data_IF_257353513523
#
_entry.id   IF_257353513523
#
_cell.length_a   1.000
_cell.length_b   1.000
_cell.length_c   1.000
_cell.angle_alpha   90.00
_cell.angle_beta   90.00
_cell.angle_gamma   90.00
#
_symmetry.space_group_name_H-M   'P 1'
#
loop_
_entity.id
_entity.type
_entity.pdbx_description
1 polymer ?
#
# COMPACT_ATOMS: atom_id res chain seq x y z
N UNK A 1 -9.18 -7.37 30.28
CA UNK A 1 -8.54 -8.58 29.27
C UNK A 1 -8.42 -8.62 28.07
N UNK A 2 -9.52 -8.16 27.42
CA UNK A 2 -9.63 -8.27 26.06
C UNK A 2 -9.06 -7.13 25.19
N UNK A 3 -8.45 -6.50 26.13
CA UNK A 3 -7.93 -5.68 24.95
C UNK A 3 -5.90 -5.59 25.02
N UNK A 4 -5.29 -6.60 25.53
CA UNK A 4 -4.12 -7.21 25.66
C UNK A 4 -4.22 -8.56 24.63
N UNK A 5 -5.51 -9.14 24.74
CA UNK A 5 -5.91 -10.20 23.80
C UNK A 5 -5.88 -9.54 22.67
N UNK A 6 -6.25 -8.98 22.27
CA UNK A 6 -6.36 -7.66 20.73
C UNK A 6 -5.21 -7.67 19.96
N UNK A 7 -3.86 -7.09 21.08
CA UNK A 7 -2.84 -7.41 20.66
C UNK A 7 -2.00 -8.55 20.12
N UNK A 8 -2.25 -9.93 20.76
CA UNK A 8 -2.10 -10.99 20.19
C UNK A 8 -2.72 -11.33 18.90
N UNK A 9 -3.83 -10.93 18.44
CA UNK A 9 -4.53 -11.67 16.77
C UNK A 9 -4.11 -10.34 16.02
N UNK A 10 -2.89 -9.55 16.70
CA UNK A 10 -2.39 -8.64 14.97
C UNK A 10 -1.75 -9.59 14.13
N UNK A 11 -2.19 -9.16 12.98
CA UNK A 11 -1.21 -10.33 12.24
C UNK A 11 0.15 -10.21 12.04
N UNK A 12 0.88 -10.96 12.32
CA UNK A 12 2.64 -10.94 12.44
C UNK A 12 3.21 -10.01 10.97
N UNK A 13 4.57 -9.11 11.40
CA UNK A 13 4.77 -8.90 10.44
C UNK A 13 5.44 -9.86 9.48
N UNK A 14 5.19 -9.84 8.44
CA UNK A 14 5.60 -10.88 7.30
C UNK A 14 6.95 -10.29 6.70
N UNK A 15 8.21 -10.70 6.68
CA UNK A 15 9.44 -9.88 6.03
C UNK A 15 8.81 -9.31 4.49
N UNK A 16 8.53 -10.26 3.70
CA UNK A 16 8.13 -10.35 2.64
C UNK A 16 6.84 -9.15 2.27
N UNK A 17 6.27 -8.63 3.17
CA UNK A 17 5.07 -7.15 3.28
C UNK A 17 6.24 -6.28 3.70
N UNK A 18 7.03 -6.14 4.53
CA UNK A 18 8.06 -4.90 4.87
C UNK A 18 9.14 -4.70 4.73
N UNK A 19 9.94 -5.82 3.23
CA UNK A 19 11.36 -5.98 3.01
C UNK A 19 11.34 -4.31 2.00
N UNK A 20 10.14 -4.42 0.97
CA UNK A 20 9.91 -3.59 0.25
C UNK A 20 10.34 -1.97 0.41
N UNK A 21 9.22 -1.92 1.49
CA UNK A 21 9.30 -0.24 2.64
C UNK A 21 10.80 -0.41 3.17
N UNK A 22 11.28 -1.54 3.68
CA UNK A 22 12.44 -1.16 4.56
C UNK A 22 13.64 -0.66 3.21
N UNK A 23 13.39 -1.28 2.54
CA UNK A 23 14.76 -1.27 1.01
C UNK A 23 14.61 -0.28 0.76
N UNK A 24 13.25 0.97 0.39
CA UNK A 24 12.89 2.19 -0.13
C UNK A 24 13.79 3.07 0.93
N UNK A 25 13.34 2.36 2.24
CA UNK A 25 14.09 3.64 3.35
C UNK A 25 15.82 3.66 3.10
N UNK A 26 16.07 2.24 3.04
CA UNK A 26 17.56 2.29 2.69
C UNK A 26 18.25 2.63 1.77
N UNK A 27 17.30 2.66 0.48
CA UNK A 27 18.11 3.35 -0.63
C UNK A 27 17.88 4.58 -0.53
N UNK A 28 16.59 5.33 0.12
CA UNK A 28 16.78 6.78 -0.03
C UNK A 28 17.38 7.57 1.21
N UNK A 29 17.77 6.22 2.21
CA UNK A 29 18.92 7.51 3.00
C UNK A 29 20.31 7.30 2.98
N UNK A 30 20.48 5.84 2.23
CA UNK A 30 21.63 5.90 1.44
C UNK A 30 22.16 7.25 0.61
N UNK A 31 21.39 7.42 -0.24
CA UNK A 31 21.64 8.63 -1.04
C UNK A 31 20.95 9.68 -1.05
N UNK A 32 20.26 10.02 -0.05
CA UNK A 32 19.59 11.44 0.42
C UNK A 32 20.42 12.70 0.50
N UNK A 33 21.51 12.61 0.60
CA UNK A 33 22.87 14.00 0.46
C UNK A 33 23.56 13.64 -0.87
N UNK A 34 23.07 12.70 -1.16
CA UNK A 34 23.82 12.56 -3.14
C UNK A 34 23.26 12.58 -4.08
N UNK A 35 24.35 12.77 -5.45
CA UNK A 35 23.36 13.01 -6.73
C UNK A 35 24.19 11.48 -7.52
N UNK A 36 22.92 10.49 -7.16
CA UNK A 36 23.50 9.44 -7.87
C UNK A 36 23.16 9.59 -9.36
N UNK A 37 24.38 9.06 -10.51
CA UNK A 37 23.89 9.18 -11.71
C UNK A 37 23.80 7.75 -12.04
N UNK A 38 22.84 7.66 -13.02
CA UNK A 38 22.66 6.26 -13.83
C UNK A 38 22.37 6.77 -15.79
N UNK A 39 23.63 5.93 -16.17
CA UNK A 39 23.74 5.86 -17.44
C UNK A 39 24.38 7.32 -18.47
N UNK A 40 25.24 7.68 -16.90
CA UNK A 40 25.80 8.98 -16.99
C UNK A 40 24.77 10.61 -16.68
N UNK A 41 23.51 10.34 -16.45
CA UNK A 41 22.03 10.92 -16.35
C UNK A 41 22.31 11.21 -14.58
N UNK A 42 22.11 12.16 -14.13
CA UNK A 42 21.40 12.72 -12.63
C UNK A 42 20.50 12.13 -12.45
N UNK A 43 19.94 11.26 -11.55
CA UNK A 43 18.66 10.43 -10.95
C UNK A 43 18.52 10.99 -9.39
N UNK A 44 17.46 11.50 -9.01
CA UNK A 44 16.97 11.80 -7.61
C UNK A 44 16.72 10.05 -7.06
N UNK A 45 17.34 10.39 -5.93
CA UNK A 45 17.12 9.30 -4.79
C UNK A 45 16.15 9.40 -4.37
N UNK A 46 15.22 9.50 -4.71
CA UNK A 46 13.77 9.11 -4.22
C UNK A 46 13.58 8.34 -5.36
N UNK A 47 13.51 8.76 -6.39
CA UNK A 47 13.52 7.66 -7.89
C UNK A 47 13.76 6.81 -7.43
N UNK A 48 14.97 6.10 -7.55
CA UNK A 48 15.81 5.15 -6.87
C UNK A 48 15.22 3.95 -5.79
N UNK A 49 14.70 4.88 -4.55
CA UNK A 49 13.68 4.28 -3.56
C UNK A 49 12.63 3.38 -4.02
N UNK A 50 11.59 4.73 -5.01
CA UNK A 50 10.29 4.03 -5.10
C UNK A 50 10.66 3.38 -6.56
N UNK A 51 11.42 3.06 -7.24
CA UNK A 51 12.10 1.85 -8.24
C UNK A 51 12.05 0.65 -7.63
N UNK A 52 12.94 0.91 -6.67
CA UNK A 52 13.24 -0.36 -5.65
C UNK A 52 12.01 -0.87 -4.73
N UNK A 53 11.20 -0.07 -4.15
CA UNK A 53 9.98 -0.46 -3.75
C UNK A 53 8.79 -1.18 -4.29
N UNK A 54 9.13 -0.99 -5.69
CA UNK A 54 8.20 -1.05 -6.53
C UNK A 54 8.45 -2.53 -7.13
N UNK A 55 9.85 -2.32 -7.97
CA UNK A 55 10.56 -3.94 -7.83
C UNK A 55 10.19 -4.90 -7.01
N UNK A 56 10.54 -5.01 -5.90
CA UNK A 56 11.17 -6.18 -4.89
C UNK A 56 8.89 -5.93 -4.34
N UNK A 57 8.04 -5.16 -4.44
CA UNK A 57 6.59 -5.36 -4.25
C UNK A 57 5.87 -6.56 -5.60
N UNK A 58 6.97 -6.13 -6.38
CA UNK A 58 6.33 -6.53 -7.99
C UNK A 58 6.83 -8.32 -7.59
N UNK A 59 8.38 -8.26 -7.55
CA UNK A 59 8.95 -9.15 -7.52
C UNK A 59 8.63 -10.46 -6.17
N UNK A 60 7.84 -9.67 -5.19
CA UNK A 60 7.41 -10.32 -3.91
C UNK A 60 5.83 -11.02 -4.25
N UNK A 61 5.09 -10.12 -5.28
CA UNK A 61 3.70 -10.62 -4.99
C UNK A 61 3.02 -11.37 -6.34
N UNK A 62 3.87 -10.64 -7.52
CA UNK A 62 3.56 -11.36 -9.04
C UNK A 62 3.46 -12.97 -8.60
N UNK A 63 4.43 -13.65 -8.02
CA UNK A 63 5.00 -14.80 -8.61
C UNK A 63 3.46 -15.55 -7.71
N UNK A 64 3.27 -15.24 -6.51
CA UNK A 64 1.97 -16.14 -6.23
C UNK A 64 0.85 -15.62 -6.67
N UNK A 65 0.60 -14.66 -7.54
CA UNK A 65 -0.59 -14.30 -7.91
C UNK A 65 -0.47 -14.96 -9.12
N UNK A 66 0.25 -15.52 -9.78
CA UNK A 66 0.42 -15.85 -11.41
C UNK A 66 0.40 -17.49 -10.96
N UNK A 67 0.79 -18.13 -10.34
CA UNK A 67 0.34 -19.64 -9.54
C UNK A 67 -0.78 -19.67 -9.42
N UNK A 68 -1.91 -18.89 -8.73
CA UNK A 68 -3.18 -19.67 -8.74
C UNK A 68 -3.81 -19.77 -9.98
N UNK A 69 -4.27 -21.20 -9.76
CA UNK A 69 -4.88 -22.14 -10.88
C UNK A 69 -6.21 -21.37 -11.34
N UNK A 70 -7.01 -20.28 -10.46
CA UNK A 70 -7.90 -19.94 -10.52
C UNK A 70 -8.27 -18.66 -11.29
N UNK A 71 -6.53 -18.33 -11.53
CA UNK A 71 -6.63 -16.36 -12.75
C UNK A 71 -6.56 -17.17 -14.19
N UNK A 72 -7.59 -16.97 -15.10
CA UNK A 72 -7.75 -16.89 -16.87
C UNK A 72 -6.52 -16.44 -17.15
N UNK A 73 -5.98 -17.35 -18.59
CA UNK A 73 -4.60 -16.46 -19.39
C UNK A 73 -5.16 -15.21 -19.55
N UNK A 74 -6.17 -14.88 -19.79
CA UNK A 74 -6.36 -13.37 -19.84
C UNK A 74 -5.80 -12.40 -18.64
N UNK A 75 -6.32 -12.69 -17.50
CA UNK A 75 -5.82 -11.97 -16.90
C UNK A 75 -4.32 -12.09 -16.06
N UNK A 76 -3.83 -12.97 -16.31
CA UNK A 76 -2.71 -13.13 -15.86
C UNK A 76 -1.77 -12.72 -17.19
N UNK A 77 -2.54 -12.09 -18.17
CA UNK A 77 -1.47 -11.18 -19.28
C UNK A 77 -1.67 -9.89 -18.86
N UNK A 78 -2.97 -9.43 -18.57
CA UNK A 78 -2.82 -8.39 -18.10
C UNK A 78 -2.46 -8.00 -16.39
N UNK A 79 -2.40 -8.70 -15.85
CA UNK A 79 -0.98 -8.39 -14.53
C UNK A 79 0.17 -8.45 -14.90
N UNK A 80 0.92 -9.32 -15.95
CA UNK A 80 1.89 -9.15 -16.90
C UNK A 80 2.66 -7.64 -16.98
N UNK A 81 0.96 -7.40 -18.22
CA UNK A 81 1.16 -5.46 -18.80
C UNK A 81 0.73 -4.60 -17.83
N UNK A 82 0.53 -4.73 -16.59
CA UNK A 82 -0.02 -3.83 -15.88
C UNK A 82 1.25 -3.34 -15.02
N UNK A 83 2.09 -4.94 -14.72
CA UNK A 83 3.52 -4.67 -13.85
C UNK A 83 4.57 -3.97 -14.81
N UNK A 84 4.84 -4.55 -16.13
CA UNK A 84 5.48 -4.21 -16.96
C UNK A 84 4.77 -2.69 -17.29
N UNK A 85 4.12 -2.13 -16.94
CA UNK A 85 3.64 -0.88 -17.79
C UNK A 85 4.05 -0.03 -16.39
N UNK A 86 3.64 -0.57 -15.69
CA UNK A 86 4.32 0.13 -14.21
C UNK A 86 5.92 0.25 -13.79
N UNK A 87 6.56 -1.25 -14.07
CA UNK A 87 8.13 -0.85 -14.34
C UNK A 87 8.51 0.42 -14.90
N UNK A 88 7.63 0.39 -16.21
CA UNK A 88 8.09 1.53 -17.70
C UNK A 88 7.90 3.23 -17.08
N UNK A 89 6.45 3.62 -16.34
CA UNK A 89 6.64 4.71 -16.00
C UNK A 89 7.33 4.68 -14.55
N UNK A 90 7.50 3.72 -14.03
CA UNK A 90 8.96 4.41 -13.16
C UNK A 90 10.07 4.33 -13.20
N UNK A 91 10.48 3.32 -14.55
CA UNK A 91 12.11 3.78 -15.45
C UNK A 91 12.21 5.53 -15.99
N UNK A 92 10.96 5.80 -16.91
CA UNK A 92 10.24 6.67 -17.48
C UNK A 92 10.90 8.08 -16.23
N UNK A 93 9.89 7.92 -15.03
CA UNK A 93 9.73 8.83 -14.18
C UNK A 93 11.65 9.23 -13.34
N UNK A 94 12.56 8.21 -13.64
CA UNK A 94 14.16 8.48 -13.12
C UNK A 94 14.77 9.58 -14.00
N UNK A 95 13.92 10.20 -15.08
CA UNK A 95 14.66 11.33 -15.88
C UNK A 95 14.27 12.36 -15.62
N UNK A 96 13.15 12.39 -14.56
CA UNK A 96 12.08 13.75 -13.91
C UNK A 96 13.13 14.39 -12.86
N UNK A 97 13.23 15.73 -13.20
CA UNK A 97 14.29 16.41 -12.29
C UNK A 97 13.15 16.97 -11.09
N UNK A 98 13.33 16.42 -9.89
CA UNK A 98 12.62 16.99 -9.29
C UNK A 98 11.55 15.83 -8.37
N UNK A 99 11.48 16.45 -6.78
CA UNK A 99 10.75 15.13 -6.22
C UNK A 99 9.29 15.34 -6.37
N UNK A 100 8.96 16.67 -6.85
CA UNK A 100 7.44 17.13 -6.66
C UNK A 100 6.90 15.96 -8.04
N UNK A 101 6.73 15.48 -8.83
CA UNK A 101 6.01 15.27 -9.85
C UNK A 101 6.16 13.62 -9.15
N UNK A 102 6.85 13.07 -8.31
CA UNK A 102 6.77 11.56 -7.92
C UNK A 102 5.79 11.74 -6.65
N UNK A 103 6.08 13.25 -6.23
CA UNK A 103 4.88 12.54 -4.64
C UNK A 103 3.92 13.40 -5.40
N UNK A 104 3.20 14.28 -6.32
CA UNK A 104 1.80 14.11 -7.13
C UNK A 104 1.54 12.85 -7.47
N UNK A 105 2.21 12.27 -8.64
CA UNK A 105 2.03 10.77 -8.94
C UNK A 105 1.97 9.67 -7.93
N UNK A 106 2.09 9.78 -6.89
CA UNK A 106 2.23 8.72 -5.72
C UNK A 106 0.38 8.99 -4.90
N UNK A 107 0.17 10.69 -4.84
CA UNK A 107 -1.08 10.75 -4.15
C UNK A 107 -1.46 10.30 -4.84
N UNK A 108 -1.98 10.88 -6.69
CA UNK A 108 -2.78 10.79 -7.66
C UNK A 108 -3.39 9.38 -7.92
N UNK A 109 -1.92 8.77 -7.27
CA UNK A 109 -2.46 7.55 -8.28
C UNK A 109 -2.96 6.65 -6.60
N UNK A 110 -3.29 7.10 -5.20
CA UNK A 110 -3.75 6.53 -4.32
C UNK A 110 -5.15 6.89 -3.92
N UNK A 111 -4.79 8.25 -4.46
CA UNK A 111 -6.92 8.65 -4.55
C UNK A 111 -7.25 8.26 -5.51
N UNK A 112 -7.02 7.69 -6.47
CA UNK A 112 -7.43 7.13 -7.70
C UNK A 112 -8.17 5.68 -7.19
N UNK A 113 -6.92 5.02 -6.24
CA UNK A 113 -6.78 3.85 -6.07
C UNK A 113 -8.24 3.52 -4.35
N UNK A 114 -7.87 4.74 -3.94
CA UNK A 114 -9.11 4.66 -3.05
C UNK A 114 -10.66 5.07 -3.66
N UNK A 115 -10.40 5.78 -4.59
CA UNK A 115 -11.86 5.61 -4.68
C UNK A 115 -12.42 4.65 -5.39
N UNK A 116 -11.41 4.21 -6.87
CA UNK A 116 -11.68 2.70 -6.99
C UNK A 116 -12.13 1.57 -6.32
N UNK A 117 -11.25 1.33 -4.39
CA UNK A 117 -12.04 0.69 -3.77
C UNK A 117 -12.95 1.22 -3.35
N UNK A 118 -13.55 2.01 -2.89
CA UNK A 118 -14.78 2.79 -2.16
C UNK A 118 -16.25 2.47 -3.10
N UNK A 119 -15.61 2.86 -4.46
CA UNK A 119 -16.75 2.53 -5.79
C UNK A 119 -17.27 1.35 -5.46
N UNK A 120 -15.85 0.05 -5.59
CA UNK A 120 -16.19 -1.34 -5.40
C UNK A 120 -16.80 -1.90 -4.30
N UNK A 121 -16.62 -0.89 -3.42
CA UNK A 121 -17.10 -1.23 -2.02
C UNK A 121 -18.51 -1.06 -1.55
N UNK A 122 -18.96 -0.02 -2.41
CA UNK A 122 -20.31 0.58 -2.20
C UNK A 122 -21.46 -0.20 -3.38
N UNK A 123 -20.76 -0.51 -4.57
CA UNK A 123 -21.29 -1.31 -5.57
C UNK A 123 -21.19 -2.70 -5.51
N UNK A 124 -20.66 -3.57 -4.49
CA UNK A 124 -20.53 -4.75 -4.01
C UNK A 124 -21.21 -5.75 -3.35
N UNK A 125 -22.21 -6.43 -3.52
CA UNK A 125 -23.03 -7.54 -2.51
C UNK A 125 -22.35 -7.99 -1.22
N UNK A 126 -22.61 -8.83 -0.61
CA UNK A 126 -22.37 -10.06 0.75
C UNK A 126 -21.17 -10.64 -0.33
N UNK A 127 -21.54 -11.46 -1.73
CA UNK A 127 -20.67 -12.62 -2.61
C UNK A 127 -19.54 -11.94 -3.05
N UNK A 128 -19.93 -10.88 -3.96
CA UNK A 128 -18.69 -9.95 -4.28
C UNK A 128 -17.64 -9.30 -3.23
N UNK A 129 -18.22 -8.77 -1.61
CA UNK A 129 -17.29 -8.84 -1.10
C UNK A 129 -16.42 -9.34 -0.47
N UNK A 130 -17.06 -11.25 -0.34
CA UNK A 130 -16.16 -11.93 0.00
C UNK A 130 -15.11 -12.31 -0.61
N UNK A 131 -15.06 -11.96 -1.78
CA UNK A 131 -14.22 -12.23 -3.46
C UNK A 131 -13.10 -11.25 -3.18
N UNK A 132 -12.97 -10.04 -2.36
CA UNK A 132 -12.35 -9.00 -2.49
C UNK A 132 -10.43 -9.46 -2.24
N UNK A 133 -9.70 -9.43 -2.70
CA UNK A 133 -8.22 -9.86 -2.17
C UNK A 133 -7.97 -9.08 -0.52
N UNK A 134 -8.91 -9.12 0.74
CA UNK A 134 -8.62 -8.66 1.95
C UNK A 134 -8.82 -9.54 2.87
N UNK A 135 -8.32 -9.50 4.30
CA UNK A 135 -8.45 -10.27 5.20
C UNK A 135 -9.45 -10.50 6.05
N UNK A 136 -9.48 -9.67 5.76
CA UNK A 136 -11.75 -9.22 6.33
C UNK A 136 -12.93 -9.35 5.32
N UNK A 137 -12.62 -9.46 4.13
CA UNK A 137 -13.00 -9.68 2.84
C UNK A 137 -13.39 -11.25 3.40
N UNK A 138 -14.81 -11.50 3.85
CA UNK A 138 -15.23 -12.71 4.40
C UNK A 138 -16.83 -12.84 4.23
N UNK A 139 -17.53 -14.10 4.25
CA UNK A 139 -18.78 -14.55 3.92
C UNK A 139 -19.33 -13.96 5.14
N UNK A 140 -18.49 -13.48 6.75
CA UNK A 140 -19.01 -13.02 7.93
C UNK A 140 -19.95 -11.44 7.88
N UNK A 141 -20.63 -11.31 8.95
CA UNK A 141 -21.81 -10.08 8.47
C UNK A 141 -20.55 -9.26 8.86
N UNK A 142 -19.88 -8.65 9.64
CA UNK A 142 -19.11 -7.57 9.81
C UNK A 142 -17.66 -6.95 8.57
N UNK A 143 -18.14 -8.06 7.36
CA UNK A 143 -16.53 -8.25 6.87
C UNK A 143 -17.01 -6.72 5.88
N UNK A 144 -18.07 -5.90 5.86
CA UNK A 144 -18.51 -4.58 5.18
C UNK A 144 -17.99 -3.61 6.25
N UNK A 145 -18.32 -4.07 6.92
CA UNK A 145 -17.90 -2.63 8.41
C UNK A 145 -16.32 -2.91 8.47
N UNK A 146 -15.45 -3.85 8.64
CA UNK A 146 -14.28 -3.96 8.42
C UNK A 146 -13.74 -3.09 7.28
N UNK A 147 -14.09 -3.54 6.08
CA UNK A 147 -13.74 -2.76 4.71
C UNK A 147 -13.96 -1.78 4.45
N UNK A 148 -14.91 -0.98 5.32
CA UNK A 148 -15.18 0.74 5.23
C UNK A 148 -13.79 1.21 6.33
N UNK A 149 -13.48 0.15 7.45
CA UNK A 149 -12.69 0.65 8.34
C UNK A 149 -10.86 0.91 7.53
N UNK A 150 -10.63 -0.18 6.85
CA UNK A 150 -9.62 -0.29 5.52
C UNK A 150 -9.93 0.87 4.47
N UNK A 151 -10.71 1.22 4.05
CA UNK A 151 -11.08 2.58 3.31
C UNK A 151 -10.88 3.76 4.46
N UNK A 152 -11.04 3.65 5.36
CA UNK A 152 -10.88 5.02 6.02
C UNK A 152 -9.27 4.86 6.31
N UNK A 153 -8.51 4.43 6.38
CA UNK A 153 -7.15 3.69 6.46
C UNK A 153 -6.62 4.44 5.32
N UNK A 154 -6.91 4.32 4.20
CA UNK A 154 -6.67 4.77 2.90
C UNK A 154 -6.80 6.02 2.65
N UNK A 155 -7.90 6.76 3.22
CA UNK A 155 -8.17 8.43 3.52
C UNK A 155 -6.96 8.48 3.75
N UNK A 156 -7.00 8.65 5.11
CA UNK A 156 -5.72 8.89 6.18
C UNK A 156 -4.54 8.78 5.76
N UNK A 157 -4.31 7.74 4.78
CA UNK A 157 -2.63 7.44 4.05
C UNK A 157 -2.87 8.89 3.77
N UNK A 158 -3.62 8.71 2.98
CA UNK A 158 -3.33 10.31 1.44
C UNK A 158 -3.25 11.34 2.25
N UNK A 159 -4.33 12.05 3.12
CA UNK A 159 -4.06 12.80 3.66
C UNK A 159 -2.84 13.42 4.79
N UNK A 160 -2.59 12.44 5.18
CA UNK A 160 -0.77 12.66 5.70
C UNK A 160 0.02 13.11 4.55
N UNK A 161 0.40 12.33 3.99
CA UNK A 161 0.96 12.19 3.13
C UNK A 161 0.94 13.77 1.89
N UNK A 162 -0.28 14.20 1.73
CA UNK A 162 -0.49 15.37 1.33
C UNK A 162 -0.43 16.81 2.01
N UNK A 163 -0.61 16.51 3.18
CA UNK A 163 -0.54 17.21 4.47
C UNK A 163 1.16 17.75 4.52
N UNK A 164 1.53 16.70 4.92
CA UNK A 164 3.36 16.29 4.44
C UNK A 164 4.07 16.65 3.55
N UNK A 165 3.42 16.80 2.45
CA UNK A 165 4.31 16.87 1.30
C UNK A 165 3.81 19.02 1.05
N UNK A 166 2.63 19.72 1.54
CA UNK A 166 2.85 20.64 1.40
C UNK A 166 3.41 21.70 2.28
N UNK A 167 3.16 21.25 4.04
CA UNK A 167 3.81 21.43 4.84
C UNK A 167 5.13 20.90 5.39
N UNK A 168 5.73 19.76 4.98
CA UNK A 168 6.92 19.22 5.24
C UNK A 168 7.80 19.87 4.83
N UNK A 169 9.06 18.61 5.10
CA UNK A 169 10.14 18.56 4.20
C UNK A 169 10.10 17.16 3.53
N UNK A 170 10.91 16.56 2.91
CA UNK A 170 10.98 15.51 1.84
C UNK A 170 11.12 14.25 2.74
N UNK A 171 11.99 14.47 3.52
CA UNK A 171 12.11 13.61 4.51
C UNK A 171 10.78 13.22 5.37
N UNK A 172 10.59 13.89 6.04
CA UNK A 172 9.22 13.77 6.92
C UNK A 172 8.28 13.27 5.74
N UNK A 173 8.03 13.81 4.17
CA UNK A 173 7.31 12.56 3.66
C UNK A 173 7.52 11.14 3.29
N UNK A 174 9.12 11.09 2.93
CA UNK A 174 10.01 9.97 3.16
C UNK A 174 9.07 8.97 3.83
N UNK A 175 9.15 9.37 5.19
CA UNK A 175 8.95 8.74 6.61
C UNK A 175 7.22 8.29 6.78
N UNK A 176 6.48 9.39 5.98
CA UNK A 176 5.40 9.12 6.14
C UNK A 176 4.81 8.28 5.13
N UNK A 177 4.81 8.05 4.24
CA UNK A 177 4.90 7.06 3.33
C UNK A 177 5.52 5.95 3.20
N UNK A 178 6.67 5.55 4.16
CA UNK A 178 6.75 4.39 4.54
C UNK A 178 6.71 4.01 5.77
N UNK A 179 7.21 4.67 6.91
CA UNK A 179 6.83 4.15 8.26
C UNK A 179 5.84 4.48 8.88
N UNK A 180 5.32 5.83 8.21
CA UNK A 180 4.20 6.13 8.87
C UNK A 180 2.91 5.34 8.17
N UNK A 181 2.64 4.69 6.54
CA UNK A 181 1.90 3.90 6.57
C UNK A 181 1.71 2.51 7.09
N UNK A 182 3.12 2.21 7.34
CA UNK A 182 3.02 0.62 7.83
C UNK A 182 2.16 0.86 9.65
N UNK A 183 2.76 1.97 10.31
CA UNK A 183 2.26 2.17 11.05
C UNK A 183 0.76 2.63 11.57
N UNK A 184 0.06 2.90 10.64
CA UNK A 184 -1.04 3.11 10.20
C UNK A 184 -2.02 1.83 9.89
N UNK A 185 -1.10 1.00 9.46
CA UNK A 185 -1.93 -0.20 8.64
C UNK A 185 -2.22 -1.40 9.90
N UNK A 186 -0.79 -1.06 11.13
CA UNK A 186 -1.09 -2.04 12.66
C UNK A 186 -2.23 -1.28 13.05
N UNK A 187 -2.07 0.20 13.36
CA UNK A 187 -3.16 0.58 13.99
C UNK A 187 -4.48 0.51 13.58
N UNK A 188 -4.72 0.06 12.09
CA UNK A 188 -6.52 0.34 11.56
C UNK A 188 -6.59 -1.37 11.61
N UNK A 189 -5.66 -2.30 11.59
CA UNK A 189 -5.99 -3.73 11.83
C UNK A 189 -6.30 -4.00 13.35
N UNK A 190 -5.42 -3.28 14.02
CA UNK A 190 -6.06 -2.88 16.20
C UNK A 190 -7.58 -3.14 16.00
N UNK A 191 -7.49 -1.93 15.51
CA UNK A 191 -9.04 -0.69 15.35
C UNK A 191 -10.41 -1.65 14.82
N UNK A 192 -9.90 -2.65 13.74
CA UNK A 192 -10.77 -3.46 13.17
C UNK A 192 -11.25 -4.59 14.13
N UNK A 193 -9.50 -5.46 14.73
CA UNK A 193 -9.90 -6.60 15.80
C UNK A 193 -10.78 -6.20 17.00
N UNK A 194 -10.48 -4.59 17.28
CA UNK A 194 -11.61 -4.39 18.65
C UNK A 194 -12.97 -3.98 17.95
N UNK A 195 -13.31 -3.21 17.15
CA UNK A 195 -14.90 -3.76 16.52
C UNK A 195 -14.99 -5.11 16.70
N UNK A 196 -14.32 -6.00 15.68
CA UNK A 196 -14.72 -7.28 15.73
C UNK A 196 -15.44 -7.99 17.08
N UNK A 197 -14.40 -7.45 17.49
CA UNK A 197 -14.75 -8.37 19.12
C UNK A 197 -16.19 -7.42 20.24
N UNK A 198 -16.43 -6.14 20.04
CA UNK A 198 -17.47 -5.52 20.50
C UNK A 198 -18.61 -6.12 19.53
N UNK A 199 -18.76 -6.05 18.02
CA UNK A 199 -19.59 -6.52 17.07
C UNK A 199 -20.06 -7.80 17.41
N UNK A 200 -19.36 -8.50 18.11
CA UNK A 200 -19.59 -10.34 18.69
C UNK A 200 -20.61 -10.65 19.95
N UNK A 201 -19.87 -9.55 20.57
CA UNK A 201 -20.59 -8.92 22.06
C UNK A 201 -22.05 -8.48 21.78
N UNK A 202 -22.76 -8.20 20.72
CA UNK A 202 -24.00 -7.74 20.57
C UNK A 202 -25.16 -8.66 20.06
N UNK A 203 -24.36 -9.86 19.41
CA UNK A 203 -25.20 -10.64 18.90
C UNK A 203 -25.40 -11.99 19.56
N UNK A 204 -24.60 -11.96 20.60
CA UNK A 204 -24.36 -12.87 21.71
C UNK A 204 -25.38 -12.78 22.73
#
# INVERSE_FOLDING_TARGET
>A
MWFFRSVELLPRPRLTGIAPTLAMLAVWALFADTTPALFGHEVQPLWLAFVTFFALTIAARLPPLLTRNTLGPTTRRAAVAAAGAMALVLAAGGFVSGPWPLQVGWIVGWVVYTGVFVLLLVSSGPAELAAFPYRWASGHPFAREAMWIVALRLATVVTAASLVAIHGTLGEWVITVTLGRLALFYLFEWVTILCALTWRDRDG
#
